data_IF_407643547847
#
_entry.id   IF_407643547847
#
_cell.length_a   1.000
_cell.length_b   1.000
_cell.length_c   1.000
_cell.angle_alpha   90.00
_cell.angle_beta   90.00
_cell.angle_gamma   90.00
#
_symmetry.space_group_name_H-M   'P 1'
#
loop_
_entity.id
_entity.type
_entity.pdbx_description
1 polymer ?
#
# COMPACT_ATOMS: atom_id res chain seq x y z
N UNK A 1 -9.98 4.48 15.61
CA UNK A 1 -8.68 4.04 16.23
C UNK A 1 -8.93 3.21 17.57
N UNK A 2 -10.26 2.50 17.56
CA UNK A 2 -10.29 1.77 18.58
C UNK A 2 -9.40 0.13 17.95
N UNK A 3 -9.76 0.09 16.64
CA UNK A 3 -9.22 -1.13 15.99
C UNK A 3 -7.88 -1.06 16.37
N UNK A 4 -7.04 -0.25 16.82
CA UNK A 4 -5.73 -0.28 16.48
C UNK A 4 -5.26 -0.78 18.19
N UNK A 5 -6.24 -0.55 18.70
CA UNK A 5 -5.90 -0.88 20.49
C UNK A 5 -6.20 -2.88 20.37
N UNK A 6 -6.60 -3.56 18.98
CA UNK A 6 -6.78 -4.52 19.01
C UNK A 6 -5.36 -5.34 18.93
N UNK A 7 -4.44 -4.42 17.95
CA UNK A 7 -2.91 -5.04 17.24
C UNK A 7 -1.89 -5.62 18.47
N UNK A 8 -2.19 -4.70 19.61
CA UNK A 8 -1.22 -5.63 20.78
C UNK A 8 -1.95 -6.97 21.84
N UNK A 9 -2.72 -6.82 21.49
CA UNK A 9 -3.72 -7.89 22.29
C UNK A 9 -3.77 -9.05 21.56
N UNK A 10 -4.21 -8.96 20.01
CA UNK A 10 -3.86 -10.17 18.77
C UNK A 10 -2.03 -10.58 18.93
N UNK A 11 -1.39 -10.02 18.90
CA UNK A 11 -0.05 -10.54 19.00
C UNK A 11 0.46 -10.71 20.07
N UNK A 12 0.23 -10.91 21.47
CA UNK A 12 0.43 -11.71 22.86
C UNK A 12 -0.54 -12.92 22.16
N UNK A 13 -1.40 -13.35 21.60
CA UNK A 13 -2.05 -14.26 21.60
C UNK A 13 -2.01 -15.56 20.20
N UNK A 14 -1.60 -14.63 19.28
CA UNK A 14 -1.29 -15.30 18.05
C UNK A 14 0.26 -14.78 17.33
N UNK A 15 0.55 -15.85 16.61
CA UNK A 15 2.46 -16.15 16.35
C UNK A 15 2.20 -15.34 14.82
N UNK A 16 0.83 -15.24 14.33
CA UNK A 16 0.99 -14.55 12.67
C UNK A 16 1.05 -13.38 12.80
N UNK A 17 1.68 -12.84 11.09
CA UNK A 17 2.10 -11.62 11.02
C UNK A 17 0.55 -11.23 10.72
N UNK A 18 0.63 -9.44 11.39
CA UNK A 18 -0.46 -8.72 11.35
C UNK A 18 -0.61 -7.47 10.28
N UNK A 19 -1.58 -7.75 9.12
CA UNK A 19 -1.18 -6.58 8.31
C UNK A 19 -2.54 -5.77 8.34
N UNK A 20 -2.24 -4.01 9.26
CA UNK A 20 -3.32 -3.10 9.18
C UNK A 20 -3.74 -2.43 7.69
N UNK A 21 -4.45 -2.36 7.38
CA UNK A 21 -4.84 -2.39 5.94
C UNK A 21 -6.14 -1.15 5.92
N UNK A 22 -5.14 0.40 5.62
CA UNK A 22 -5.44 1.75 6.17
C UNK A 22 -5.94 2.40 4.79
N UNK A 23 -6.99 2.60 4.49
CA UNK A 23 -7.61 3.55 3.47
C UNK A 23 -7.53 4.75 3.00
N UNK A 24 -7.80 6.07 3.90
CA UNK A 24 -7.76 7.06 4.00
C UNK A 24 -7.10 7.73 4.97
N UNK A 25 -7.47 7.43 5.96
CA UNK A 25 -6.89 8.38 7.38
C UNK A 25 -5.05 8.03 7.80
N UNK A 26 -4.28 8.99 7.06
CA UNK A 26 -3.43 8.51 7.85
C UNK A 26 -2.68 8.20 9.14
N UNK A 27 -3.45 8.59 10.31
CA UNK A 27 -3.51 9.04 11.65
C UNK A 27 -3.75 7.58 11.99
N UNK A 28 -4.49 6.48 11.40
CA UNK A 28 -4.45 5.18 11.60
C UNK A 28 -3.56 4.86 11.24
N UNK A 29 -2.61 4.73 10.30
CA UNK A 29 -1.38 4.28 9.61
C UNK A 29 0.08 4.30 11.15
N UNK A 30 -0.13 5.66 11.13
CA UNK A 30 0.88 6.10 12.18
C UNK A 30 0.55 4.84 13.60
N UNK A 31 -0.80 5.18 13.80
CA UNK A 31 -0.99 4.36 15.07
C UNK A 31 -0.77 3.04 15.55
N UNK A 32 -1.32 2.33 13.77
CA UNK A 32 -0.67 1.11 13.61
C UNK A 32 0.72 0.71 14.09
N UNK A 33 1.70 1.26 12.79
CA UNK A 33 3.07 1.35 13.31
C UNK A 33 3.63 1.59 14.75
N UNK A 34 3.30 2.55 15.53
CA UNK A 34 3.73 2.50 16.75
C UNK A 34 2.98 0.78 17.30
N UNK A 35 2.05 0.41 17.46
CA UNK A 35 1.46 -0.41 17.75
C UNK A 35 1.83 -1.95 17.77
N UNK A 36 3.03 -2.14 16.81
CA UNK A 36 3.58 -3.11 16.29
C UNK A 36 3.16 -4.45 15.48
N UNK A 37 2.14 -3.07 14.37
CA UNK A 37 1.77 -4.01 13.24
C UNK A 37 2.83 -5.06 11.91
N UNK A 38 2.99 -5.94 11.75
CA UNK A 38 4.20 -6.64 10.83
C UNK A 38 4.01 -5.58 9.22
N UNK A 39 3.01 -5.41 9.01
CA UNK A 39 2.92 -4.19 7.87
C UNK A 39 2.38 -3.65 7.62
N UNK A 40 1.74 -2.53 6.97
CA UNK A 40 0.89 -1.42 6.67
C UNK A 40 0.58 -1.56 4.98
N UNK A 41 -0.79 -1.84 4.92
CA UNK A 41 -0.91 -1.39 3.42
C UNK A 41 -2.02 -0.59 3.25
N UNK A 42 -1.91 0.63 2.47
CA UNK A 42 -1.87 1.93 2.11
C UNK A 42 -2.01 1.77 0.76
N UNK A 43 -2.82 3.17 0.28
CA UNK A 43 -2.52 3.69 -1.10
C UNK A 43 -2.11 5.11 -1.06
N UNK A 44 -1.23 5.16 -1.36
CA UNK A 44 -0.53 6.71 -1.13
C UNK A 44 -1.47 7.66 -1.80
N UNK A 45 -1.93 7.77 -3.12
CA UNK A 45 -3.16 8.27 -3.64
C UNK A 45 -4.38 8.86 -2.67
N UNK A 46 -4.73 8.23 -1.61
CA UNK A 46 -5.61 8.16 -0.97
C UNK A 46 -5.71 8.64 0.55
N UNK A 47 -4.61 8.36 0.46
CA UNK A 47 -3.93 9.35 2.28
C UNK A 47 -4.36 10.83 2.64
N UNK A 48 -4.17 11.37 1.71
CA UNK A 48 -3.74 12.83 1.68
C UNK A 48 -2.58 13.28 0.64
N UNK A 49 -2.20 14.55 1.28
CA UNK A 49 -0.88 15.27 0.08
C UNK A 49 0.25 13.99 0.70
N UNK A 50 0.87 14.91 -0.18
CA UNK A 50 2.26 14.27 0.12
C UNK A 50 2.81 14.41 1.24
N UNK A 51 2.79 15.13 2.03
CA UNK A 51 3.07 15.64 3.53
C UNK A 51 3.00 14.28 4.30
N UNK A 52 1.16 13.93 4.50
CA UNK A 52 1.44 13.24 5.02
C UNK A 52 1.54 11.68 4.69
N UNK A 53 1.68 11.60 3.41
CA UNK A 53 2.26 10.02 2.79
C UNK A 53 3.76 10.00 3.43
N UNK A 54 4.90 11.22 3.62
CA UNK A 54 5.88 11.35 3.92
C UNK A 54 5.84 11.11 5.58
N UNK A 55 5.13 11.66 6.63
CA UNK A 55 4.57 11.33 8.05
C UNK A 55 4.36 9.44 7.84
N UNK A 56 3.86 9.40 7.49
CA UNK A 56 3.09 7.50 7.37
C UNK A 56 5.01 7.13 6.98
N UNK A 57 5.63 6.78 6.03
CA UNK A 57 6.65 6.46 5.39
C UNK A 57 8.05 7.30 6.90
N UNK A 58 7.93 7.80 7.51
CA UNK A 58 8.93 7.73 8.42
C UNK A 58 8.61 7.13 9.42
N UNK A 59 7.22 7.10 9.83
CA UNK A 59 6.85 6.37 11.15
C UNK A 59 7.37 5.19 10.50
N UNK A 60 7.04 4.65 9.36
CA UNK A 60 6.88 3.23 9.10
C UNK A 60 8.55 3.14 9.11
N UNK A 61 9.67 3.82 8.83
CA UNK A 61 10.76 3.27 8.26
C UNK A 61 11.29 3.35 10.03
N UNK A 62 10.73 3.99 10.36
CA UNK A 62 11.60 4.10 12.39
C UNK A 62 11.02 2.78 13.05
N UNK A 63 9.87 2.62 13.01
CA UNK A 63 9.51 1.39 13.60
C UNK A 63 9.72 -0.30 12.82
N UNK A 64 10.51 -0.48 11.85
CA UNK A 64 10.69 -0.97 10.55
C UNK A 64 9.53 -1.96 10.07
N UNK A 65 8.78 -1.15 9.32
CA UNK A 65 7.28 -1.75 9.21
C UNK A 65 7.22 -1.42 7.92
N UNK A 66 7.29 -2.51 6.79
CA UNK A 66 7.20 -2.45 5.57
C UNK A 66 5.74 -2.03 5.23
N UNK A 67 5.66 -1.05 3.81
CA UNK A 67 4.64 -0.74 3.63
C UNK A 67 4.08 -1.43 2.04
N UNK A 68 3.08 -1.74 2.31
CA UNK A 68 2.14 -2.59 1.06
C UNK A 68 1.55 -1.64 0.13
N UNK A 69 1.39 -1.50 -0.86
CA UNK A 69 0.95 -0.83 -2.21
C UNK A 69 -0.08 -1.53 -2.69
N UNK A 70 -1.55 -1.59 -2.56
CA UNK A 70 -2.45 -2.15 -3.49
C UNK A 70 -2.94 -1.57 -4.42
N UNK A 71 -2.95 -2.08 -5.56
CA UNK A 71 -3.50 -1.73 -6.83
C UNK A 71 -4.79 -2.88 -7.27
N UNK A 72 -5.87 -1.92 -7.67
CA UNK A 72 -7.08 -2.71 -7.95
C UNK A 72 -7.60 -1.79 -9.17
N UNK A 73 -7.80 -3.09 -10.01
CA UNK A 73 -8.36 -2.87 -11.45
C UNK A 73 -9.89 -1.82 -11.22
N UNK A 74 -10.10 -2.27 -10.14
CA UNK A 74 -11.53 -1.16 -10.42
C UNK A 74 -11.81 -0.23 -9.62
N UNK A 75 -10.12 0.29 -9.64
CA UNK A 75 -9.89 1.75 -8.78
C UNK A 75 -8.81 2.57 -9.18
N UNK A 76 -8.52 2.35 -10.10
CA UNK A 76 -7.64 3.01 -11.21
C UNK A 76 -7.73 4.58 -11.36
N UNK A 77 -6.80 4.91 -11.21
CA UNK A 77 -6.60 6.76 -11.50
C UNK A 77 -7.10 7.17 -12.82
N UNK A 78 -7.70 8.05 -12.63
CA UNK A 78 -9.00 8.03 -13.78
C UNK A 78 -7.78 8.69 -15.10
N UNK A 79 -6.58 9.17 -14.75
CA UNK A 79 -5.76 9.60 -15.96
C UNK A 79 -5.18 8.57 -16.63
N UNK A 80 -4.84 7.54 -15.63
CA UNK A 80 -4.38 6.38 -16.17
C UNK A 80 -5.55 5.44 -17.60
N UNK A 81 -6.87 5.44 -16.58
CA UNK A 81 -7.54 4.69 -17.29
C UNK A 81 -7.88 5.34 -19.08
N UNK A 82 -7.61 7.01 -18.74
CA UNK A 82 -8.09 7.54 -19.67
C UNK A 82 -7.07 7.13 -21.03
N UNK A 83 -5.66 6.98 -20.49
CA UNK A 83 -4.62 6.44 -21.08
C UNK A 83 -4.46 5.92 -22.10
N UNK A 84 -4.99 4.08 -21.44
CA UNK A 84 -5.10 3.03 -21.91
C UNK A 84 -6.42 2.50 -22.18
N UNK A 85 -7.57 3.33 -21.50
CA UNK A 85 -9.07 3.18 -22.31
C UNK A 85 -9.93 2.06 -21.24
N UNK A 86 -8.51 0.76 -20.34
CA UNK A 86 -9.37 -0.34 -19.90
C UNK A 86 -8.22 -0.55 -18.71
N UNK A 87 -8.43 -0.82 -17.76
CA UNK A 87 -7.42 -2.13 -16.30
C UNK A 87 -6.54 -3.21 -17.19
N UNK A 88 -5.69 -2.39 -18.46
CA UNK A 88 -4.96 -3.33 -18.77
C UNK A 88 -4.08 -3.41 -17.90
N UNK A 89 -2.98 -4.75 -17.98
CA UNK A 89 -1.67 -5.04 -17.30
C UNK A 89 -0.73 -3.92 -17.04
N UNK A 90 -0.54 -3.37 -18.26
CA UNK A 90 0.17 -2.04 -18.31
C UNK A 90 -0.29 -0.83 -17.13
N UNK A 91 -1.83 -0.75 -17.02
CA UNK A 91 -2.14 0.16 -16.97
C UNK A 91 -1.97 0.12 -14.76
N UNK A 92 -2.26 -1.34 -14.85
CA UNK A 92 -2.07 -1.83 -13.28
C UNK A 92 -0.58 -1.60 -12.90
N UNK A 93 0.62 -1.73 -13.63
CA UNK A 93 1.80 -1.44 -13.51
C UNK A 93 1.97 0.20 -13.31
N UNK A 94 1.64 0.86 -14.27
CA UNK A 94 1.74 2.09 -13.95
C UNK A 94 1.57 3.08 -13.27
N UNK A 95 0.12 2.19 -12.23
CA UNK A 95 -0.66 2.73 -11.03
C UNK A 95 0.28 2.21 -10.00
N UNK A 96 0.61 0.64 -9.93
CA UNK A 96 2.23 0.74 -9.00
C UNK A 96 2.88 1.14 -8.86
N UNK A 97 3.75 1.57 -9.98
CA UNK A 97 4.89 2.47 -10.10
C UNK A 97 4.48 3.44 -9.56
N UNK A 98 3.79 4.46 -9.97
CA UNK A 98 3.45 5.50 -9.13
C UNK A 98 3.47 5.80 -7.92
N UNK A 99 2.61 4.60 -7.14
CA UNK A 99 2.41 5.28 -6.06
C UNK A 99 4.34 4.26 -5.11
N UNK A 100 5.36 3.35 -5.99
CA UNK A 100 6.33 3.39 -5.36
C UNK A 100 7.33 4.77 -5.15
N UNK A 101 6.91 5.07 -6.62
CA UNK A 101 7.97 6.32 -6.63
C UNK A 101 7.11 7.57 -5.63
N UNK A 102 6.00 7.47 -5.21
CA UNK A 102 6.26 8.55 -3.89
C UNK A 102 6.63 8.32 -3.07
N UNK A 103 6.53 6.98 -2.54
CA UNK A 103 7.40 6.55 -1.39
C UNK A 103 9.22 6.17 -1.61
N UNK A 104 9.55 6.39 -2.59
CA UNK A 104 11.12 6.27 -3.03
C UNK A 104 11.51 7.71 -2.72
N UNK A 105 10.58 8.96 -2.82
CA UNK A 105 10.92 10.24 -2.88
C UNK A 105 11.08 10.53 -1.47
N UNK A 106 10.72 9.80 -0.57
CA UNK A 106 11.04 10.02 1.40
C UNK A 106 11.66 9.05 1.26
N UNK A 107 12.54 8.52 0.58
CA UNK A 107 13.87 7.41 1.01
C UNK A 107 13.20 6.28 1.39
N UNK A 108 12.14 5.63 1.25
CA UNK A 108 11.56 4.01 1.84
C UNK A 108 11.16 3.60 0.47
N UNK A 109 12.15 2.48 1.05
CA UNK A 109 12.45 1.26 0.22
C UNK A 109 11.95 -0.27 0.41
N UNK A 110 11.30 -0.53 2.00
CA UNK A 110 10.64 -1.33 2.51
C UNK A 110 9.15 -1.24 1.64
N UNK A 111 9.27 -1.77 0.66
CA UNK A 111 7.73 -1.68 -0.09
C UNK A 111 7.32 -3.37 -0.82
N UNK A 112 6.19 -3.92 -0.77
CA UNK A 112 5.73 -5.04 -0.87
C UNK A 112 4.47 -3.84 -2.04
N UNK A 113 4.83 -4.73 -3.44
CA UNK A 113 3.12 -4.74 -4.09
C UNK A 113 2.25 -5.41 -4.20
N UNK A 114 1.02 -5.60 -4.21
CA UNK A 114 -0.28 -6.53 -4.85
C UNK A 114 -1.21 -5.91 -6.05
N UNK A 115 -1.18 -6.89 -6.36
CA UNK A 115 -1.91 -6.44 -7.22
C UNK A 115 -3.07 -6.95 -7.54
N UNK A 116 -4.37 -6.44 -7.70
CA UNK A 116 -5.70 -7.32 -7.52
C UNK A 116 -6.66 -7.24 -8.92
N UNK A 117 -6.95 -7.86 -9.89
CA UNK A 117 -7.94 -8.12 -10.54
C UNK A 117 -8.50 -9.43 -10.71
N UNK A 118 -10.05 -9.02 -10.95
CA UNK A 118 -11.17 -9.96 -11.65
C UNK A 118 -10.76 -11.09 -12.80
N UNK A 119 -9.75 -10.53 -13.67
CA UNK A 119 -9.39 -11.37 -14.67
C UNK A 119 -8.00 -12.03 -14.27
N UNK A 120 -7.68 -13.36 -13.75
CA UNK A 120 -6.90 -14.33 -13.48
C UNK A 120 -5.38 -13.34 -14.87
N UNK A 121 -5.48 -13.68 -16.21
CA UNK A 121 -4.83 -13.34 -17.32
C UNK A 121 -4.22 -12.04 -16.82
N UNK A 122 -5.04 -10.69 -16.80
CA UNK A 122 -4.53 -9.59 -16.73
C UNK A 122 -3.73 -9.76 -15.38
N UNK A 123 -3.92 -10.37 -14.22
CA UNK A 123 -3.10 -10.36 -13.06
C UNK A 123 -2.10 -11.05 -13.12
N UNK A 124 -1.72 -11.97 -13.63
CA UNK A 124 -0.86 -12.88 -14.25
C UNK A 124 0.08 -11.47 -15.11
N UNK A 125 -0.30 -11.45 -16.25
CA UNK A 125 0.45 -10.85 -17.09
C UNK A 125 1.19 -8.93 -16.16
N UNK A 126 0.00 -8.44 -15.48
CA UNK A 126 0.76 -7.23 -14.55
C UNK A 126 1.84 -7.94 -13.80
N UNK A 127 2.01 -8.98 -13.01
CA UNK A 127 2.86 -8.81 -12.11
C UNK A 127 4.33 -9.69 -13.41
N UNK A 128 4.09 -10.10 -13.90
CA UNK A 128 4.92 -10.79 -15.02
C UNK A 128 6.14 -9.24 -15.67
N UNK A 129 5.12 -8.24 -15.56
CA UNK A 129 5.79 -6.83 -16.29
C UNK A 129 6.59 -5.86 -15.33
N UNK A 130 6.41 -6.47 -13.63
CA UNK A 130 7.01 -5.95 -12.73
C UNK A 130 8.26 -6.23 -12.65
N UNK A 131 9.14 -5.46 -12.73
CA UNK A 131 10.82 -6.39 -12.54
C UNK A 131 10.93 -5.61 -11.72
N UNK A 132 12.02 -6.25 -10.08
CA UNK A 132 12.30 -5.33 -9.07
C UNK A 132 13.57 -5.60 -9.27
#
# INVERSE_FOLDING_TARGET
MDAVKLIPAIKEKVGIPLVADIHFDYKLALAAAEAGVDKIRINPGNIGGLDRVKLVADSCRQHGVPIRVGVNSGSLEKDILEKFGSPTPEALVESALRHVKILEQFDFDNIVISIKSSDVKTMIESLSLIHI
#
